data_IF_900057132292
#
_entry.id   IF_900057132292
#
_cell.length_a   1.000
_cell.length_b   1.000
_cell.length_c   1.000
_cell.angle_alpha   90.00
_cell.angle_beta   90.00
_cell.angle_gamma   90.00
#
_symmetry.space_group_name_H-M   'P 1'
#
loop_
_entity.id
_entity.type
_entity.pdbx_description
1 polymer ?
#
# COMPACT_ATOMS: atom_id res chain seq x y z
N UNK A 1 -6.66 10.14 -27.68
CA UNK A 1 -5.73 9.36 -27.12
C UNK A 1 -5.71 8.61 -25.17
N UNK A 2 -6.93 9.45 -24.53
CA UNK A 2 -7.73 8.99 -23.46
C UNK A 2 -8.44 7.12 -23.89
N UNK A 3 -8.48 6.96 -24.97
CA UNK A 3 -9.15 5.94 -24.93
C UNK A 3 -8.47 4.80 -25.17
N UNK A 4 -6.82 4.91 -25.80
CA UNK A 4 -6.03 4.14 -26.13
C UNK A 4 -4.94 3.66 -24.76
N UNK A 5 -4.87 4.61 -23.67
CA UNK A 5 -4.68 4.33 -22.69
C UNK A 5 -5.18 3.77 -21.42
N UNK A 6 -6.39 3.65 -21.52
CA UNK A 6 -7.38 2.58 -20.63
C UNK A 6 -7.38 1.50 -21.37
N UNK A 7 -7.44 1.34 -22.85
CA UNK A 7 -7.20 -0.17 -23.51
C UNK A 7 -5.45 -0.93 -23.00
N UNK A 8 -4.69 -0.18 -22.55
CA UNK A 8 -3.59 -0.51 -22.36
C UNK A 8 -3.50 -0.70 -20.92
N UNK A 9 -3.87 -0.05 -20.09
CA UNK A 9 -4.22 -0.25 -18.80
C UNK A 9 -4.81 -1.95 -18.18
N UNK A 10 -6.09 -1.70 -19.00
CA UNK A 10 -6.91 -3.48 -19.10
C UNK A 10 -6.43 -4.35 -19.60
N UNK A 11 -5.80 -4.23 -20.41
CA UNK A 11 -4.61 -5.24 -20.59
C UNK A 11 -3.59 -5.70 -19.97
N UNK A 12 -2.89 -4.72 -19.26
CA UNK A 12 -1.56 -4.89 -18.42
C UNK A 12 -2.31 -5.83 -17.56
N UNK A 13 -3.30 -5.37 -16.58
CA UNK A 13 -4.39 -5.47 -15.49
C UNK A 13 -4.27 -7.26 -15.91
N UNK A 14 -5.27 -7.70 -16.87
CA UNK A 14 -5.98 -9.07 -17.14
C UNK A 14 -4.67 -9.53 -17.47
N UNK A 15 -3.73 -9.20 -18.49
CA UNK A 15 -2.63 -9.85 -18.32
C UNK A 15 -1.69 -10.26 -16.68
N UNK A 16 -1.42 -9.23 -15.66
CA UNK A 16 -1.21 -9.30 -14.71
C UNK A 16 -1.75 -10.31 -13.53
N UNK A 17 -2.89 -10.34 -14.19
CA UNK A 17 -4.15 -11.28 -12.99
C UNK A 17 -3.98 -12.67 -13.55
N UNK A 18 -3.74 -12.98 -15.09
CA UNK A 18 -3.18 -13.91 -15.73
C UNK A 18 -2.52 -14.67 -15.77
N UNK A 19 -1.05 -14.30 -15.03
CA UNK A 19 0.13 -14.41 -14.29
C UNK A 19 0.49 -14.44 -16.45
N UNK A 20 0.46 -13.76 -17.20
CA UNK A 20 0.84 -14.10 -18.61
C UNK A 20 2.16 -13.75 -18.46
N UNK A 21 3.54 -13.28 -17.71
CA UNK A 21 4.87 -12.90 -17.79
C UNK A 21 5.68 -13.54 -16.85
N UNK A 22 4.72 -13.68 -15.90
CA UNK A 22 5.53 -14.65 -14.56
C UNK A 22 5.88 -16.12 -15.16
N UNK A 23 7.24 -16.70 -14.43
CA UNK A 23 8.00 -17.50 -14.90
C UNK A 23 8.35 -18.30 -13.47
N UNK A 24 8.26 -19.65 -12.83
CA UNK A 24 8.61 -20.27 -11.91
C UNK A 24 10.27 -20.08 -11.26
N UNK A 25 10.73 -20.10 -12.63
CA UNK A 25 12.65 -19.62 -12.52
C UNK A 25 12.49 -18.10 -12.08
N UNK A 26 12.07 -17.37 -13.13
CA UNK A 26 12.40 -15.96 -13.07
C UNK A 26 11.69 -15.01 -13.19
N UNK A 27 10.93 -14.13 -12.14
CA UNK A 27 10.25 -13.01 -11.59
C UNK A 27 9.95 -11.46 -12.85
N UNK A 28 11.79 -11.66 -13.34
CA UNK A 28 11.89 -10.12 -13.79
C UNK A 28 10.68 -9.28 -14.72
N UNK A 29 10.59 -10.42 -15.73
CA UNK A 29 9.64 -10.10 -16.63
C UNK A 29 8.12 -9.44 -15.84
N UNK A 30 7.83 -10.32 -15.18
CA UNK A 30 6.62 -9.36 -14.74
C UNK A 30 6.85 -8.41 -13.41
N UNK A 31 7.69 -8.36 -12.71
CA UNK A 31 8.07 -7.11 -12.31
C UNK A 31 8.40 -5.97 -13.12
N UNK A 32 8.73 -6.22 -14.57
CA UNK A 32 9.07 -5.00 -15.16
C UNK A 32 7.79 -4.50 -16.15
N UNK A 33 7.17 -5.66 -15.95
CA UNK A 33 5.72 -4.70 -16.52
C UNK A 33 4.66 -4.97 -15.50
N UNK A 34 4.43 -4.83 -14.35
CA UNK A 34 4.16 -4.24 -13.26
C UNK A 34 4.82 -2.84 -13.05
N UNK A 35 6.02 -2.94 -13.11
CA UNK A 35 6.73 -1.30 -12.90
C UNK A 35 5.84 -0.21 -14.07
N UNK A 36 5.84 -0.43 -15.34
CA UNK A 36 5.04 -0.14 -16.20
C UNK A 36 3.79 0.40 -16.20
N UNK A 37 2.95 -0.53 -14.96
CA UNK A 37 1.55 -0.32 -14.69
C UNK A 37 1.57 0.55 -13.60
N UNK A 38 2.74 0.84 -12.62
CA UNK A 38 2.92 1.25 -11.51
C UNK A 38 3.17 3.01 -11.99
N UNK A 39 4.20 3.59 -13.18
CA UNK A 39 4.93 4.33 -13.23
C UNK A 39 3.11 5.07 -14.32
N UNK A 40 2.29 4.39 -14.77
CA UNK A 40 1.21 4.57 -15.76
C UNK A 40 0.50 5.28 -14.56
N UNK A 41 0.48 4.82 -13.01
CA UNK A 41 -0.36 4.83 -12.20
C UNK A 41 -0.08 6.19 -11.37
N UNK A 42 0.98 6.64 -11.63
CA UNK A 42 2.35 7.32 -10.74
C UNK A 42 1.68 8.85 -11.94
N UNK A 43 1.68 8.74 -13.07
CA UNK A 43 1.30 9.73 -13.89
C UNK A 43 -0.27 10.36 -13.91
N UNK A 44 -1.01 8.84 -13.69
CA UNK A 44 -2.65 9.40 -13.57
C UNK A 44 -2.84 10.41 -12.18
N UNK A 45 -2.11 9.79 -11.19
CA UNK A 45 -2.32 10.42 -9.85
C UNK A 45 -1.88 11.57 -9.80
N UNK A 46 -0.80 12.00 -10.49
CA UNK A 46 -0.20 13.80 -10.54
C UNK A 46 -1.63 14.27 -11.90
N UNK A 47 -1.45 13.87 -12.75
CA UNK A 47 -2.65 14.37 -13.61
C UNK A 47 -3.72 14.84 -12.53
N UNK A 48 -4.64 13.54 -12.04
CA UNK A 48 -5.62 14.17 -11.16
C UNK A 48 -5.47 15.18 -10.12
N UNK A 49 -4.57 15.29 -9.32
CA UNK A 49 -3.90 15.75 -8.08
C UNK A 49 -3.52 17.16 -9.14
N UNK A 50 -3.04 17.77 -10.06
CA UNK A 50 -3.05 19.26 -10.82
C UNK A 50 -4.20 19.81 -11.14
N UNK A 51 -5.22 18.78 -11.90
CA UNK A 51 -6.88 19.14 -12.10
C UNK A 51 -7.77 19.68 -10.60
N UNK A 52 -7.31 18.60 -9.55
CA UNK A 52 -7.94 18.93 -8.29
C UNK A 52 -7.04 20.27 -7.56
N UNK A 53 -5.60 21.02 -7.79
CA UNK A 53 -5.37 21.60 -7.84
C UNK A 53 -5.73 23.00 -8.26
N UNK A 54 -6.09 23.11 -9.62
CA UNK A 54 -6.24 23.86 -10.19
C UNK A 54 -7.67 24.12 -10.01
N UNK A 55 -8.57 23.35 -9.79
CA UNK A 55 -10.37 23.03 -9.60
C UNK A 55 -10.45 24.18 -7.90
N UNK A 56 -9.12 23.80 -6.59
CA UNK A 56 -8.69 24.43 -5.46
C UNK A 56 -8.76 26.11 -5.22
N UNK A 57 -8.02 26.60 -6.85
CA UNK A 57 -7.60 27.71 -6.79
C UNK A 57 -8.50 28.44 -7.72
N UNK A 58 -9.55 28.05 -8.25
CA UNK A 58 -10.49 28.79 -9.52
C UNK A 58 -11.63 28.66 -7.79
N UNK A 59 -11.94 27.90 -7.23
CA UNK A 59 -13.09 27.69 -6.23
C UNK A 59 -12.79 28.96 -4.97
N UNK A 60 -11.31 28.66 -4.34
CA UNK A 60 -10.85 29.94 -3.91
C UNK A 60 -10.80 31.37 -4.02
N UNK A 61 -10.53 31.56 -5.33
CA UNK A 61 -10.96 32.99 -6.40
C UNK A 61 -12.23 33.36 -6.06
N UNK A 62 -13.41 32.14 -6.79
CA UNK A 62 -14.72 32.72 -7.08
C UNK A 62 -15.22 32.65 -5.19
N UNK A 63 -14.84 31.99 -4.44
CA UNK A 63 -15.55 32.61 -3.07
C UNK A 63 -15.09 33.76 -2.76
N UNK A 64 -13.72 34.06 -2.49
CA UNK A 64 -12.86 35.68 -2.38
C UNK A 64 -13.74 36.59 -3.31
N UNK A 65 -14.33 36.39 -4.11
CA UNK A 65 -15.26 37.17 -4.76
C UNK A 65 -16.55 38.25 -4.06
N UNK A 66 -17.44 36.40 -3.89
CA UNK A 66 -18.50 36.79 -3.00
C UNK A 66 -18.34 36.26 -1.78
N UNK A 67 -18.80 36.78 -0.66
CA UNK A 67 -18.86 36.70 0.90
C UNK A 67 -19.72 35.68 1.23
N UNK A 68 -19.42 34.53 0.71
CA UNK A 68 -19.99 33.36 1.03
C UNK A 68 -19.49 32.85 2.80
N UNK A 69 -20.17 33.17 3.44
CA UNK A 69 -20.40 32.43 5.03
C UNK A 69 -20.88 31.84 5.20
N UNK A 70 -21.09 30.59 4.10
CA UNK A 70 -21.92 29.55 4.32
C UNK A 70 -20.66 28.24 4.92
N UNK A 71 -21.00 27.72 5.69
CA UNK A 71 -20.54 26.22 6.67
C UNK A 71 -20.05 25.07 5.44
N UNK A 72 -21.46 24.91 4.59
CA UNK A 72 -21.22 23.90 3.63
C UNK A 72 -20.21 24.02 2.75
N UNK A 73 -19.65 25.63 2.25
CA UNK A 73 -18.08 25.94 1.20
C UNK A 73 -16.83 25.60 2.19
N UNK A 74 -16.54 25.21 3.54
CA UNK A 74 -16.03 25.26 4.26
C UNK A 74 -15.72 23.94 3.77
N UNK A 75 -16.94 22.99 4.52
CA UNK A 75 -16.99 21.64 4.52
C UNK A 75 -16.12 21.06 2.68
N UNK A 76 -16.90 21.04 1.59
CA UNK A 76 -16.27 21.25 0.48
C UNK A 76 -14.96 21.41 0.27
N UNK A 77 -14.71 22.83 1.09
CA UNK A 77 -13.12 23.00 0.99
C UNK A 77 -11.96 22.03 1.41
N UNK A 78 -12.32 21.43 2.60
CA UNK A 78 -11.58 20.55 3.57
C UNK A 78 -11.42 19.48 2.88
N UNK A 79 -12.93 18.32 2.31
CA UNK A 79 -12.91 17.60 1.24
C UNK A 79 -11.89 17.71 0.04
N UNK A 80 -11.66 18.94 -0.50
CA UNK A 80 -11.04 19.13 -1.56
C UNK A 80 -9.65 19.20 -1.27
N UNK A 81 -9.46 19.36 -0.04
CA UNK A 81 -7.83 19.47 0.30
C UNK A 81 -6.92 18.02 0.81
N UNK A 82 -8.07 17.44 1.80
CA UNK A 82 -8.28 15.76 1.97
C UNK A 82 -7.69 15.17 0.39
N UNK A 83 -8.34 15.26 -0.86
CA UNK A 83 -8.37 14.54 -1.79
C UNK A 83 -7.05 15.23 -2.45
N UNK A 84 -6.68 16.35 -2.59
CA UNK A 84 -5.52 16.88 -2.76
C UNK A 84 -4.05 15.90 -2.15
N UNK A 85 -4.15 16.29 -1.17
CA UNK A 85 -3.06 15.21 -0.29
C UNK A 85 -3.18 13.93 -0.47
N UNK A 86 -4.36 13.63 -0.72
CA UNK A 86 -4.01 11.65 -0.61
C UNK A 86 -3.65 11.66 -2.43
N UNK A 87 -4.18 12.08 -3.28
CA UNK A 87 -3.03 12.08 -4.62
C UNK A 87 -1.85 12.78 -4.82
N UNK A 88 -1.57 13.85 -4.31
CA UNK A 88 -0.18 13.89 -3.89
C UNK A 88 0.85 12.28 -2.87
N UNK A 89 0.16 12.01 -2.23
CA UNK A 89 1.01 11.22 -1.61
C UNK A 89 1.23 9.57 -2.45
N UNK A 90 -0.15 9.59 -2.81
CA UNK A 90 -0.35 8.38 -3.83
C UNK A 90 1.12 8.33 -5.30
N UNK A 91 1.21 9.65 -5.59
CA UNK A 91 1.97 10.07 -6.84
C UNK A 91 3.58 10.07 -6.26
N UNK A 92 3.59 10.28 -5.16
CA UNK A 92 5.46 10.06 -4.19
C UNK A 92 5.65 8.56 -4.40
N UNK A 93 4.66 8.20 -3.57
CA UNK A 93 4.67 6.64 -3.35
C UNK A 93 4.74 5.63 -4.42
N UNK A 94 4.06 6.01 -5.47
CA UNK A 94 4.17 5.31 -6.91
C UNK A 94 5.65 5.45 -7.31
N UNK A 95 5.83 6.63 -7.50
CA UNK A 95 7.03 7.27 -8.12
C UNK A 95 8.35 6.46 -7.39
N UNK A 96 8.03 6.37 -6.01
CA UNK A 96 9.40 5.72 -5.74
C UNK A 96 9.28 4.15 -5.53
N UNK A 97 8.36 3.84 -5.34
CA UNK A 97 8.21 2.42 -5.93
C UNK A 97 8.74 2.14 -7.31
N UNK A 98 8.27 2.95 -8.31
CA UNK A 98 9.07 2.46 -9.68
C UNK A 98 10.40 2.58 -9.26
N UNK A 99 11.07 3.59 -8.62
CA UNK A 99 12.95 3.75 -8.62
C UNK A 99 13.13 2.81 -7.78
N UNK A 100 12.50 2.20 -6.79
CA UNK A 100 13.41 1.07 -5.52
C UNK A 100 12.98 0.18 -6.62
N UNK A 101 11.91 -0.57 -7.46
CA UNK A 101 11.67 -1.57 -7.87
C UNK A 101 12.82 -2.55 -8.82
N UNK A 102 13.53 -1.14 -9.47
CA UNK A 102 14.25 -1.14 -10.07
C UNK A 102 15.95 -1.63 -9.64
N UNK A 103 16.08 -1.43 -8.17
CA UNK A 103 17.51 -1.23 -7.66
C UNK A 103 17.07 -2.61 -6.95
N UNK A 104 16.23 -2.56 -5.67
CA UNK A 104 16.28 -3.52 -4.38
C UNK A 104 15.12 -4.65 -4.79
N UNK A 105 14.54 -5.00 -5.97
CA UNK A 105 13.48 -5.60 -6.56
C UNK A 105 12.78 -6.38 -5.17
N UNK A 106 13.21 -7.56 -4.16
CA UNK A 106 12.61 -8.09 -2.96
C UNK A 106 12.36 -6.74 -1.84
N UNK A 107 12.97 -5.78 -1.62
CA UNK A 107 13.08 -4.91 -0.45
C UNK A 107 12.08 -3.67 -1.02
N UNK A 108 12.23 -3.52 -1.89
CA UNK A 108 11.73 -1.97 -2.45
C UNK A 108 10.01 -2.07 -1.94
N UNK A 109 9.10 -3.34 -1.72
CA UNK A 109 8.01 -3.17 -1.49
C UNK A 109 7.89 -3.24 0.47
N UNK A 110 8.95 -3.36 1.30
CA UNK A 110 8.99 -3.21 2.80
C UNK A 110 9.19 -1.62 2.95
N UNK A 111 10.36 -1.18 2.08
CA UNK A 111 10.58 0.67 2.06
C UNK A 111 9.16 1.87 1.72
N UNK A 112 8.31 0.70 1.05
CA UNK A 112 6.82 1.74 0.81
C UNK A 112 5.90 1.72 1.51
N UNK A 113 6.22 0.34 2.63
CA UNK A 113 5.10 0.36 3.77
C UNK A 113 5.61 1.27 4.91
N UNK A 114 6.74 1.27 4.92
CA UNK A 114 7.87 2.06 6.03
C UNK A 114 7.16 3.58 5.80
N UNK A 115 7.14 4.00 4.27
CA UNK A 115 7.36 5.17 3.99
C UNK A 115 5.56 5.92 3.75
N UNK A 116 4.51 5.14 3.19
CA UNK A 116 3.04 5.02 3.44
C UNK A 116 3.07 5.64 4.99
N UNK A 117 3.73 4.64 5.99
CA UNK A 117 3.43 4.70 7.45
C UNK A 117 3.88 6.65 8.20
N UNK A 118 5.39 6.51 7.56
CA UNK A 118 5.73 7.90 7.83
C UNK A 118 4.93 9.18 7.31
N UNK A 119 4.27 9.09 6.45
CA UNK A 119 3.49 9.93 5.43
C UNK A 119 2.28 9.76 6.54
N UNK A 120 1.73 8.89 7.32
CA UNK A 120 0.40 9.01 7.70
C UNK A 120 0.81 9.79 9.50
N UNK A 121 2.07 9.87 9.64
CA UNK A 121 2.57 10.19 10.89
C UNK A 121 2.30 11.69 10.57
N UNK A 122 3.28 12.33 9.78
CA UNK A 122 3.38 13.69 9.39
C UNK A 122 1.65 14.00 9.38
N UNK A 123 1.02 13.59 8.25
CA UNK A 123 -0.09 13.88 8.11
C UNK A 123 -0.49 14.10 9.51
N UNK A 124 -1.16 13.49 10.47
CA UNK A 124 -1.60 13.83 11.66
C UNK A 124 -0.96 14.86 12.63
N UNK A 125 0.38 15.21 12.59
CA UNK A 125 1.30 16.12 12.87
C UNK A 125 0.65 17.28 12.31
N UNK A 126 0.74 17.28 10.74
CA UNK A 126 0.11 18.46 10.49
C UNK A 126 -1.67 18.64 10.96
N UNK A 127 -2.22 18.13 11.11
CA UNK A 127 -3.43 18.53 11.72
C UNK A 127 -3.82 18.88 12.76
N UNK A 128 -2.80 18.12 13.89
CA UNK A 128 -2.51 19.02 15.08
C UNK A 128 -2.08 20.03 15.19
N UNK A 129 -1.10 20.53 14.45
CA UNK A 129 -0.31 21.66 13.95
C UNK A 129 -1.40 22.76 13.96
N UNK A 130 -2.26 22.62 12.69
CA UNK A 130 -3.28 23.72 12.28
C UNK A 130 -3.81 23.68 13.97
N UNK A 131 -4.27 23.11 14.43
CA UNK A 131 -5.57 23.19 15.33
C UNK A 131 -4.66 23.43 16.43
N UNK A 132 -3.33 23.46 16.90
CA UNK A 132 -2.42 24.25 17.98
C UNK A 132 -2.07 24.97 17.49
N UNK A 133 -1.85 26.28 15.91
CA UNK A 133 -1.82 27.31 15.62
C UNK A 133 -3.12 28.07 15.99
N UNK A 134 -4.26 27.28 15.82
CA UNK A 134 -5.40 28.19 16.05
C UNK A 134 -6.22 28.13 17.56
N UNK A 135 -5.85 27.49 18.32
CA UNK A 135 -6.36 27.20 19.84
C UNK A 135 -5.45 26.82 21.14
N UNK A 136 -4.26 27.15 20.49
CA UNK A 136 -3.16 26.70 21.48
C UNK A 136 -3.16 25.41 22.49
N UNK A 137 -2.91 25.48 23.89
CA UNK A 137 -2.94 24.66 24.28
C UNK A 137 -4.11 23.81 24.82
N UNK A 138 -5.46 24.35 24.28
CA UNK A 138 -6.27 23.88 24.53
C UNK A 138 -6.50 22.23 23.48
N UNK A 139 -6.29 22.48 22.73
CA UNK A 139 -6.10 21.40 21.29
C UNK A 139 -5.02 19.72 22.42
N UNK A 140 -5.10 20.49 23.48
CA UNK A 140 -4.16 18.99 24.36
C UNK A 140 -5.05 18.38 25.31
N UNK A 141 -6.14 19.04 25.82
CA UNK A 141 -7.60 18.41 26.98
C UNK A 141 -8.19 18.10 25.34
N UNK A 142 -8.56 18.56 24.05
CA UNK A 142 -9.70 18.16 23.18
C UNK A 142 -9.32 16.94 23.17
N UNK A 143 -9.99 15.67 24.00
CA UNK A 143 -10.21 14.61 23.39
C UNK A 143 -10.93 14.12 22.28
N UNK A 144 -12.46 14.92 21.76
CA UNK A 144 -12.88 14.66 21.04
C UNK A 144 -12.18 14.97 19.41
N UNK A 145 -11.31 16.17 19.53
CA UNK A 145 -10.19 16.37 18.43
C UNK A 145 -9.36 15.41 18.03
N UNK A 146 -8.71 14.89 19.25
CA UNK A 146 -7.69 14.03 19.51
C UNK A 146 -7.94 12.55 18.82
N UNK A 147 -9.13 11.97 19.45
CA UNK A 147 -9.40 10.92 18.31
C UNK A 147 -10.39 11.53 17.12
N UNK A 148 -10.70 12.09 16.66
CA UNK A 148 -11.09 12.36 15.36
C UNK A 148 -9.54 12.70 14.24
N UNK A 149 -8.80 12.93 14.59
CA UNK A 149 -7.20 13.54 13.94
C UNK A 149 -6.97 11.70 13.82
N UNK A 150 -7.02 10.68 15.01
CA UNK A 150 -6.62 9.70 14.94
C UNK A 150 -7.18 8.59 13.83
N UNK A 151 -8.64 8.62 13.98
CA UNK A 151 -9.62 7.57 13.42
C UNK A 151 -9.12 8.32 11.44
N UNK A 152 -9.11 9.18 11.39
CA UNK A 152 -8.82 9.87 10.21
C UNK A 152 -7.56 9.28 9.47
N UNK A 153 -6.72 9.63 10.00
CA UNK A 153 -5.32 8.67 9.93
C UNK A 153 -5.23 7.68 9.67
N UNK A 154 -5.74 6.77 10.60
CA UNK A 154 -5.85 4.77 10.51
C UNK A 154 -6.78 4.90 9.17
N UNK A 155 -7.67 5.68 9.33
CA UNK A 155 -8.78 5.12 7.66
C UNK A 155 -8.00 5.90 6.18
N UNK A 156 -7.17 6.75 6.06
CA UNK A 156 -6.12 7.66 5.51
C UNK A 156 -4.89 6.67 5.13
N UNK A 157 -4.41 6.08 6.25
CA UNK A 157 -3.34 5.00 6.50
C UNK A 157 -3.98 3.79 5.68
N UNK A 158 -5.27 3.12 5.66
CA UNK A 158 -5.21 1.76 5.43
C UNK A 158 -6.16 1.90 3.89
N UNK A 159 -6.41 3.04 3.51
CA UNK A 159 -6.49 3.77 1.86
C UNK A 159 -5.17 3.70 1.24
N UNK A 160 -4.58 4.37 1.93
CA UNK A 160 -3.00 4.24 0.85
C UNK A 160 -2.26 2.73 0.61
N UNK A 161 -2.39 2.31 1.97
CA UNK A 161 -1.90 0.54 2.46
C UNK A 161 -2.39 -0.26 0.99
N UNK A 162 -3.54 0.14 0.79
CA UNK A 162 -5.08 -1.05 -0.14
C UNK A 162 -4.40 -0.57 -1.24
N UNK A 163 -4.22 0.57 -1.89
CA UNK A 163 -3.92 1.18 -2.91
C UNK A 163 -2.13 0.69 -3.43
N UNK A 164 -1.51 0.58 -2.30
CA UNK A 164 0.03 0.38 -3.29
C UNK A 164 -0.04 -1.18 -2.37
N UNK A 165 -0.86 -2.23 -2.12
CA UNK A 165 -0.99 -3.83 -1.87
C UNK A 165 -1.89 -4.30 -3.61
N UNK A 166 -2.09 -3.36 -4.27
CA UNK A 166 -2.82 -3.26 -5.55
C UNK A 166 -1.95 -3.90 -6.39
N UNK A 167 -0.80 -2.94 -6.64
CA UNK A 167 0.14 -3.52 -7.22
C UNK A 167 1.56 -4.08 -6.99
N UNK A 168 1.27 -4.73 -5.62
CA UNK A 168 2.16 -5.79 -4.87
C UNK A 168 2.05 -6.98 -5.73
N UNK A 169 3.30 -7.93 -5.86
CA UNK A 169 3.21 -9.25 -6.83
C UNK A 169 2.09 -10.01 -5.54
N UNK A 170 1.56 -10.94 -5.37
CA UNK A 170 1.14 -11.73 -4.90
C UNK A 170 1.96 -12.99 -4.08
N UNK A 171 2.98 -13.53 -4.55
CA UNK A 171 3.99 -14.36 -4.55
C UNK A 171 5.24 -13.39 -3.77
N UNK A 172 5.07 -12.42 -3.75
CA UNK A 172 5.98 -11.60 -2.52
C UNK A 172 5.61 -10.81 -1.17
N UNK A 173 4.12 -11.39 -1.29
CA UNK A 173 3.44 -10.95 0.03
C UNK A 173 3.87 -11.50 1.23
N UNK A 174 4.47 -12.73 1.20
CA UNK A 174 4.61 -13.41 2.76
C UNK A 174 6.48 -12.48 3.56
N UNK A 175 7.05 -12.19 2.47
CA UNK A 175 8.02 -11.22 2.59
C UNK A 175 7.92 -9.77 3.32
N UNK A 176 6.48 -9.51 3.40
CA UNK A 176 5.65 -8.47 3.91
C UNK A 176 5.54 -8.58 5.67
N UNK A 177 5.72 -9.46 6.01
CA UNK A 177 5.23 -10.15 7.80
C UNK A 177 6.45 -9.93 8.67
N UNK A 178 7.94 -10.12 8.13
CA UNK A 178 8.77 -10.07 8.94
C UNK A 178 9.34 -8.72 9.06
N UNK A 179 9.21 -8.06 8.41
CA UNK A 179 9.51 -6.16 8.52
C UNK A 179 8.43 -5.47 9.39
N UNK A 180 6.90 -5.87 9.15
CA UNK A 180 6.03 -5.09 9.83
C UNK A 180 6.06 -5.86 11.50
N UNK A 181 6.44 -7.02 11.59
CA UNK A 181 6.70 -7.79 12.98
C UNK A 181 8.14 -6.87 13.60
N UNK A 182 8.75 -7.04 12.89
CA UNK A 182 9.70 -6.00 13.11
C UNK A 182 9.87 -4.64 13.79
N UNK A 183 9.11 -3.86 12.93
CA UNK A 183 8.76 -2.82 13.01
C UNK A 183 7.16 -2.69 14.66
N UNK A 184 6.58 -3.50 14.64
CA UNK A 184 5.85 -3.57 15.96
C UNK A 184 6.57 -3.81 17.21
N UNK A 185 7.79 -4.34 16.83
CA UNK A 185 8.40 -5.06 18.20
C UNK A 185 9.44 -3.88 18.54
N UNK A 186 9.98 -3.28 17.81
CA UNK A 186 10.41 -2.07 17.79
C UNK A 186 9.73 -0.71 18.72
N UNK A 187 8.14 -0.73 17.98
CA UNK A 187 7.49 0.38 18.53
C UNK A 187 7.29 -0.32 20.01
N UNK A 188 6.76 -1.07 20.29
CA UNK A 188 6.07 -2.26 21.51
C UNK A 188 7.81 -1.72 22.78
N UNK A 189 9.09 -1.84 22.23
CA UNK A 189 10.26 -1.41 23.44
C UNK A 189 10.61 0.68 23.77
N UNK A 190 9.44 1.30 22.56
CA UNK A 190 9.33 2.75 23.28
C UNK A 190 8.79 2.84 24.21
N UNK A 191 7.67 2.53 24.99
CA UNK A 191 7.05 2.66 25.79
C UNK A 191 8.31 2.67 27.13
N UNK A 192 9.00 1.83 26.98
CA UNK A 192 10.31 2.41 28.52
C UNK A 192 11.29 3.49 28.10
N UNK A 193 11.16 4.01 26.68
CA UNK A 193 12.19 4.71 26.70
C UNK A 193 11.22 6.06 27.41
N UNK A 194 9.90 6.42 26.73
CA UNK A 194 9.15 7.40 27.08
C UNK A 194 7.89 7.20 27.02
N UNK A 195 7.33 7.70 28.07
CA UNK A 195 6.10 7.27 28.87
C UNK A 195 4.83 8.16 27.91
N UNK A 196 3.97 7.00 27.03
CA UNK A 196 3.11 7.51 26.38
C UNK A 196 1.91 8.30 27.59
N UNK A 197 1.82 9.82 27.30
CA UNK A 197 0.77 11.24 27.90
C UNK A 197 -0.52 10.89 27.03
N UNK A 198 -0.92 10.76 26.47
CA UNK A 198 -2.09 10.51 25.84
C UNK A 198 -3.55 11.84 26.68
N UNK A 199 -3.67 11.46 27.38
CA UNK A 199 -4.66 11.87 28.66
C UNK A 199 -4.49 13.84 28.53
N UNK A 200 -3.36 13.85 29.50
CA UNK A 200 -2.92 15.33 29.62
C UNK A 200 -1.30 15.25 29.28
N UNK A 201 -0.97 15.34 27.54
CA UNK A 201 0.26 15.87 27.21
C UNK A 201 0.84 17.25 27.61
N UNK A 202 2.01 17.63 27.45
CA UNK A 202 2.62 18.57 28.39
C UNK A 202 2.81 19.42 27.42
N UNK A 203 3.18 19.04 25.91
CA UNK A 203 3.65 19.33 24.53
C UNK A 203 3.01 19.17 23.42
N UNK A 204 3.04 19.17 22.50
CA UNK A 204 3.02 18.93 21.10
C UNK A 204 4.08 17.31 20.63
N UNK A 205 5.04 17.85 21.55
CA UNK A 205 6.27 16.39 20.73
C UNK A 205 5.42 15.42 21.72
N UNK A 206 5.23 15.25 23.13
CA UNK A 206 4.66 14.60 23.95
C UNK A 206 3.43 13.70 23.07
N UNK A 207 2.22 15.20 23.15
CA UNK A 207 1.05 14.28 22.44
C UNK A 207 1.47 13.47 20.78
N UNK A 208 1.92 14.30 19.88
CA UNK A 208 2.54 13.17 18.86
C UNK A 208 3.32 12.11 19.16
N UNK A 209 3.96 12.19 19.87
CA UNK A 209 4.40 10.93 20.18
C UNK A 209 3.50 9.59 20.67
N UNK A 210 3.26 10.09 21.82
CA UNK A 210 1.98 8.80 22.58
C UNK A 210 1.07 8.51 21.34
N UNK A 211 0.60 9.78 20.36
CA UNK A 211 -0.46 9.23 19.65
C UNK A 211 0.11 8.06 18.66
N UNK A 212 1.56 8.85 18.04
CA UNK A 212 2.01 7.84 16.81
C UNK A 212 2.51 6.94 17.30
N UNK A 213 2.63 5.85 18.73
CA UNK A 213 2.88 5.09 19.41
C UNK A 213 1.53 3.93 19.06
N UNK A 214 0.43 4.42 19.35
CA UNK A 214 -0.68 3.77 19.08
C UNK A 214 -0.88 3.58 18.33
N UNK A 215 -1.12 4.68 17.07
CA UNK A 215 -1.87 4.61 15.86
C UNK A 215 -0.43 3.75 15.03
N UNK A 216 0.62 3.31 15.40
CA UNK A 216 1.07 2.36 14.90
C UNK A 216 1.33 1.21 15.10
N UNK A 217 1.03 0.43 16.27
CA UNK A 217 0.57 -0.37 16.72
C UNK A 217 -0.91 -0.69 16.09
N UNK A 218 -1.78 0.11 16.32
CA UNK A 218 -3.12 -0.67 15.38
C UNK A 218 -3.25 -0.94 14.34
N UNK A 219 -2.73 0.22 13.33
CA UNK A 219 -2.38 0.61 11.87
C UNK A 219 -1.82 -0.42 11.63
N UNK A 220 -0.27 -1.28 11.96
CA UNK A 220 0.62 -2.30 11.79
C UNK A 220 -0.49 -3.66 11.80
N UNK A 221 -1.14 -3.90 13.05
CA UNK A 221 -1.99 -4.80 13.37
C UNK A 221 -2.73 -5.40 12.56
N UNK A 222 -3.40 -4.07 12.17
CA UNK A 222 -4.67 -4.48 11.07
C UNK A 222 -4.13 -4.67 10.19
N UNK A 223 -3.32 -4.02 9.26
CA UNK A 223 -2.43 -4.54 8.02
C UNK A 223 -1.50 -5.98 8.07
N UNK A 224 -1.50 -6.10 9.45
CA UNK A 224 -0.88 -7.47 9.10
C UNK A 224 -1.91 -8.48 9.06
N UNK A 225 -3.07 -8.37 10.26
CA UNK A 225 -4.02 -9.50 9.74
C UNK A 225 -4.59 -9.44 8.68
N UNK A 226 -5.03 -8.51 8.03
CA UNK A 226 -5.29 -8.04 6.46
C UNK A 226 -4.47 -9.33 5.35
N UNK A 227 -2.97 -8.54 5.59
CA UNK A 227 -1.83 -9.84 5.16
C UNK A 227 -2.29 -11.29 5.08
N UNK A 228 -2.47 -11.86 6.81
CA UNK A 228 -2.45 -13.17 7.05
C UNK A 228 -3.72 -13.51 6.19
N UNK A 229 -4.71 -13.29 6.53
CA UNK A 229 -6.24 -13.79 5.78
C UNK A 229 -5.74 -13.85 4.25
N UNK A 230 -5.17 -13.19 3.40
CA UNK A 230 -4.84 -13.20 2.13
C UNK A 230 -3.74 -13.86 1.77
N UNK A 231 -2.84 -14.38 2.74
CA UNK A 231 -2.06 -15.56 2.57
C UNK A 231 -2.74 -16.64 2.81
N UNK A 232 -3.57 -16.87 3.88
CA UNK A 232 -4.37 -18.06 4.33
C UNK A 232 -4.91 -18.55 2.87
N UNK A 233 -5.99 -17.78 2.32
CA UNK A 233 -6.52 -17.75 1.50
C UNK A 233 -5.81 -18.09 -0.16
N UNK A 234 -4.74 -17.61 -0.19
CA UNK A 234 -3.94 -17.95 -1.45
C UNK A 234 -3.01 -19.03 -1.25
N UNK A 235 -2.72 -19.52 0.46
CA UNK A 235 -1.56 -20.72 0.36
C UNK A 235 -3.26 -22.09 -0.21
N UNK A 236 -4.26 -21.88 0.68
CA UNK A 236 -5.28 -22.61 0.45
C UNK A 236 -5.36 -23.26 -1.49
N UNK A 237 -5.68 -21.73 -2.01
CA UNK A 237 -5.68 -22.02 -3.82
C UNK A 237 -4.35 -23.16 -4.21
N UNK A 238 -3.45 -22.52 -3.25
CA UNK A 238 -1.76 -22.93 -4.48
C UNK A 238 -1.66 -24.26 -3.56
N UNK A 239 -2.34 -24.95 -2.57
CA UNK A 239 -2.22 -26.60 -2.29
C UNK A 239 -3.14 -26.86 -3.10
N UNK A 240 -4.66 -26.83 -3.31
CA UNK A 240 -5.50 -27.37 -4.59
C UNK A 240 -4.83 -27.21 -5.71
N UNK A 241 -3.82 -26.26 -6.68
CA UNK A 241 -3.30 -26.45 -7.71
C UNK A 241 -2.06 -27.55 -7.85
N UNK A 242 -1.34 -27.21 -6.92
CA UNK A 242 -0.34 -28.62 -6.96
C UNK A 242 -0.60 -30.04 -6.24
N UNK A 243 -1.74 -30.00 -5.59
CA UNK A 243 -2.39 -31.94 -5.78
C UNK A 243 -3.35 -31.62 -7.19
N UNK A 244 -3.75 -30.87 -7.68
CA UNK A 244 -4.53 -31.63 -8.78
C UNK A 244 -3.53 -31.96 -9.91
N UNK A 245 -2.39 -30.91 -9.86
CA UNK A 245 -1.25 -31.27 -11.24
C UNK A 245 -0.46 -32.48 -10.73
N UNK A 246 -0.28 -32.94 -9.13
CA UNK A 246 0.16 -33.71 -9.09
C UNK A 246 0.11 -35.43 -8.74
N UNK A 247 -1.56 -35.68 -9.17
CA UNK A 247 -2.03 -36.52 -9.18
C UNK A 247 -1.94 -36.63 -10.99
N UNK A 248 -1.70 -35.85 -11.71
CA UNK A 248 -1.50 -35.80 -13.25
C UNK A 248 -0.52 -37.05 -13.84
N UNK A 249 -0.67 -37.24 -14.86
CA UNK A 249 0.46 -37.89 -15.60
C UNK A 249 1.44 -37.00 -16.35
N UNK A 250 2.42 -37.12 -16.43
CA UNK A 250 3.61 -36.31 -17.09
C UNK A 250 3.04 -35.09 -18.17
N UNK A 251 2.73 -36.03 -19.20
CA UNK A 251 2.04 -35.41 -19.89
C UNK A 251 0.98 -34.50 -20.14
N UNK A 252 0.05 -34.89 -18.75
CA UNK A 252 -1.23 -33.81 -18.93
C UNK A 252 -1.02 -32.76 -17.63
N UNK A 253 0.04 -32.52 -17.08
CA UNK A 253 0.72 -31.39 -16.42
C UNK A 253 0.62 -29.95 -17.23
N UNK A 254 -0.59 -29.09 -17.00
CA UNK A 254 -0.17 -27.74 -17.10
C UNK A 254 0.60 -26.83 -16.32
N UNK A 255 1.52 -26.34 -17.40
CA UNK A 255 2.82 -25.43 -16.63
C UNK A 255 2.35 -24.30 -16.46
N UNK A 256 0.73 -23.79 -16.83
CA UNK A 256 0.44 -22.05 -16.37
C UNK A 256 -0.28 -22.34 -15.05
N UNK A 257 -1.18 -24.01 -14.73
CA UNK A 257 -1.69 -23.91 -13.92
C UNK A 257 -0.35 -23.90 -12.47
N UNK A 258 0.79 -24.86 -13.16
CA UNK A 258 1.95 -24.16 -12.19
C UNK A 258 2.48 -22.40 -11.90
N UNK A 259 2.32 -22.05 -12.92
CA UNK A 259 2.59 -20.57 -12.68
C UNK A 259 1.84 -19.88 -11.75
N UNK A 260 0.34 -20.41 -11.73
CA UNK A 260 -1.04 -20.00 -10.91
C UNK A 260 0.04 -20.33 -9.32
N UNK A 261 0.05 -21.73 -9.06
CA UNK A 261 0.44 -22.29 -8.11
C UNK A 261 1.80 -21.32 -7.19
N UNK A 262 2.47 -21.15 -8.47
CA UNK A 262 3.66 -19.93 -7.95
C UNK A 262 2.95 -18.67 -7.37
N UNK A 263 2.50 -18.22 -8.38
CA UNK A 263 1.53 -16.70 -8.14
C UNK A 263 1.10 -16.91 -6.64
N UNK A 264 -0.01 -17.71 -6.43
CA UNK A 264 -0.47 -17.67 -5.05
C UNK A 264 0.03 -18.11 -3.50
N UNK A 265 1.03 -19.52 -4.40
CA UNK A 265 1.66 -20.15 -2.73
C UNK A 265 3.75 -19.36 -2.62
N UNK A 266 3.49 -18.21 -3.47
CA UNK A 266 5.08 -17.53 -3.23
C UNK A 266 6.07 -18.57 -3.38
N UNK A 267 7.56 -18.36 -2.90
CA UNK A 267 8.43 -18.89 -2.65
C UNK A 267 8.48 -20.72 -2.28
N UNK A 268 7.47 -20.47 -1.23
CA UNK A 268 7.24 -21.95 -0.69
C UNK A 268 7.28 -22.95 -1.96
N UNK A 269 5.67 -22.22 -2.42
CA UNK A 269 5.42 -23.25 -3.76
C UNK A 269 6.49 -23.18 -4.59
N UNK A 270 7.11 -22.63 -4.82
CA UNK A 270 8.10 -22.63 -6.20
C UNK A 270 9.11 -23.51 -5.55
N UNK A 271 9.64 -23.82 -4.40
CA UNK A 271 10.83 -24.90 -3.99
C UNK A 271 9.74 -26.07 -4.18
N UNK A 272 8.59 -26.43 -3.32
CA UNK A 272 7.97 -27.47 -3.31
C UNK A 272 7.85 -28.16 -5.06
N UNK A 273 7.47 -27.29 -6.41
CA UNK A 273 7.41 -27.32 -7.61
C UNK A 273 8.97 -27.92 -8.15
N UNK A 274 9.86 -27.13 -7.84
CA UNK A 274 10.98 -27.63 -8.05
C UNK A 274 11.73 -28.77 -7.55
N UNK A 275 11.58 -29.68 -6.21
CA UNK A 275 11.34 -30.46 -5.75
C UNK A 275 10.92 -31.45 -6.35
N UNK A 276 9.79 -31.52 -6.92
CA UNK A 276 8.85 -32.26 -7.80
C UNK A 276 9.73 -32.82 -9.15
N UNK A 277 9.84 -33.76 -8.99
CA UNK A 277 10.99 -34.77 -10.62
C UNK A 277 10.44 -34.06 -12.06
N UNK A 278 8.90 -34.54 -12.07
CA UNK A 278 8.11 -34.04 -13.23
C UNK A 278 7.80 -32.75 -13.33
N UNK A 279 7.84 -32.49 -12.30
CA UNK A 279 6.97 -30.49 -12.80
C UNK A 279 8.18 -29.93 -12.70
N UNK A 280 9.49 -30.37 -12.07
CA UNK A 280 11.09 -29.49 -12.79
C UNK A 280 11.24 -29.75 -13.90
N UNK A 281 11.37 -30.96 -14.61
CA UNK A 281 11.51 -31.83 -15.93
C UNK A 281 10.77 -30.83 -16.81
N UNK A 282 8.99 -30.32 -16.84
CA UNK A 282 8.18 -29.72 -17.61
C UNK A 282 8.50 -27.97 -17.66
N UNK A 283 9.09 -27.47 -15.82
CA UNK A 283 9.68 -26.42 -16.53
C UNK A 283 10.77 -25.77 -16.84
N UNK A 284 11.90 -26.95 -17.05
CA UNK A 284 13.50 -26.36 -17.46
C UNK A 284 12.73 -26.80 -19.06
N UNK A 285 11.59 -27.36 -19.60
CA UNK A 285 11.74 -27.63 -20.89
C UNK A 285 10.91 -26.65 -21.31
N UNK A 286 10.09 -25.31 -20.53
CA UNK A 286 9.19 -24.39 -20.80
C UNK A 286 9.76 -23.38 -20.89
N UNK A 287 10.73 -22.96 -19.72
CA UNK A 287 11.37 -22.12 -19.38
C UNK A 287 12.96 -21.85 -19.61
N UNK A 288 12.78 -23.03 -20.90
CA UNK A 288 14.66 -23.15 -20.78
C UNK A 288 15.56 -21.62 -22.02
N UNK A 289 16.50 -21.21 -21.13
CA UNK A 289 17.31 -20.34 -21.44
C UNK A 289 17.90 -20.89 -22.63
#
# INVERSE_FOLDING_TARGET
>A
MIGLFKRDKEKLKNDADKCKYLKILSFEEDLKQRKKSIEEGARTSAIIFLLLLFVFILLSFLISQNSYKKPVIGLLGLVLILQIFYFIIQWINRWLLVQLLGRLKKFSSMIIFTIIYIESLIVSFLWWFIAFLKNGDWMYSNFRLNCFIFILSIIFTLLQTKAALKYHPSYLVELLYAPIVTVLAIISLLPYFWEPQIIEPKNMLQLFISWAIVLSVVTMTLIQIYLENKSSKNEETAQEIFQEQLLKNEDDIDYNRLVECYYYGGEKYKEKLLSTEKFLRLIKKRESI
#
